data_IF_411933969159
#
_entry.id   IF_411933969159
#
_cell.length_a   1.000
_cell.length_b   1.000
_cell.length_c   1.000
_cell.angle_alpha   90.00
_cell.angle_beta   90.00
_cell.angle_gamma   90.00
#
_symmetry.space_group_name_H-M   'P 1'
#
loop_
_entity.id
_entity.type
_entity.pdbx_description
1 polymer ?
#
# COMPACT_ATOMS: atom_id res chain seq x y z
N UNK A 1 26.41 -24.43 -25.54
CA UNK A 1 26.04 -23.48 -26.18
C UNK A 1 24.54 -23.73 -26.01
N UNK A 2 23.41 -23.01 -24.98
CA UNK A 2 22.15 -23.23 -25.43
C UNK A 2 21.69 -21.69 -24.51
N UNK A 3 21.64 -20.62 -24.99
CA UNK A 3 20.79 -19.86 -25.20
C UNK A 3 18.97 -20.20 -25.24
N UNK A 4 18.30 -19.79 -23.96
CA UNK A 4 18.17 -18.60 -23.87
C UNK A 4 16.72 -18.41 -24.98
N UNK A 5 15.27 -19.00 -24.28
CA UNK A 5 14.38 -18.42 -24.56
C UNK A 5 12.83 -18.63 -23.64
N UNK A 6 12.87 -17.48 -23.06
CA UNK A 6 11.86 -17.70 -21.60
C UNK A 6 11.33 -15.65 -21.81
N UNK A 7 11.16 -15.22 -22.76
CA UNK A 7 11.64 -13.36 -22.12
C UNK A 7 9.97 -13.21 -23.36
N UNK A 8 9.35 -14.32 -23.59
CA UNK A 8 7.68 -13.92 -23.97
C UNK A 8 6.70 -14.64 -23.74
N UNK A 9 6.09 -14.30 -22.19
CA UNK A 9 5.13 -14.40 -22.30
C UNK A 9 4.25 -13.32 -21.10
N UNK A 10 4.89 -12.13 -20.79
CA UNK A 10 4.08 -10.73 -19.67
C UNK A 10 3.59 -10.10 -20.82
N UNK A 11 3.98 -9.64 -21.87
CA UNK A 11 3.34 -8.87 -22.57
C UNK A 11 2.11 -9.10 -23.09
N UNK A 12 0.89 -10.13 -23.14
CA UNK A 12 0.04 -9.86 -24.18
C UNK A 12 -0.87 -10.13 -22.96
N UNK A 13 -1.27 -9.25 -22.07
CA UNK A 13 -2.29 -9.34 -20.73
C UNK A 13 -2.29 -7.56 -20.84
N UNK A 14 -2.09 -6.72 -22.15
CA UNK A 14 -2.51 -5.15 -22.22
C UNK A 14 -3.57 -5.30 -22.90
N UNK A 15 -3.95 -5.73 -23.65
CA UNK A 15 -5.02 -5.21 -24.80
C UNK A 15 -6.16 -5.88 -24.97
N UNK A 16 -6.78 -5.84 -23.98
CA UNK A 16 -8.05 -6.71 -23.63
C UNK A 16 -9.23 -5.46 -24.32
N UNK A 17 -9.65 -6.06 -25.88
CA UNK A 17 -10.69 -4.86 -26.02
C UNK A 17 -12.27 -5.03 -25.89
N UNK A 18 -12.48 -5.92 -24.72
CA UNK A 18 -13.53 -5.82 -24.01
C UNK A 18 -14.75 -4.76 -23.02
N UNK A 19 -14.14 -3.45 -23.26
CA UNK A 19 -14.94 -2.73 -22.64
C UNK A 19 -15.72 -1.41 -23.41
N UNK A 20 -17.07 -1.56 -24.44
CA UNK A 20 -17.77 -1.11 -24.86
C UNK A 20 -19.34 -1.06 -25.03
N UNK A 21 -19.41 -1.80 -24.31
CA UNK A 21 -21.05 -1.69 -24.20
C UNK A 21 -21.00 -1.03 -22.70
N UNK A 22 -20.91 0.17 -23.03
CA UNK A 22 -21.60 1.09 -21.67
C UNK A 22 -22.93 1.82 -22.10
N UNK A 23 -23.97 2.15 -21.45
CA UNK A 23 -25.49 2.77 -21.47
C UNK A 23 -24.94 3.43 -22.40
N UNK A 24 -25.86 3.39 -23.57
CA UNK A 24 -26.08 4.83 -24.71
C UNK A 24 -26.94 5.84 -23.99
N UNK A 25 -27.80 6.05 -23.12
CA UNK A 25 -28.85 7.02 -22.47
C UNK A 25 -28.42 6.95 -21.00
N UNK A 26 -28.76 8.38 -20.85
CA UNK A 26 -28.62 9.10 -19.62
C UNK A 26 -29.65 8.61 -18.07
N UNK A 27 -30.83 8.02 -18.98
CA UNK A 27 -32.15 7.88 -18.28
C UNK A 27 -31.37 5.94 -17.64
N UNK A 28 -30.61 5.20 -18.10
CA UNK A 28 -29.70 4.08 -17.48
C UNK A 28 -28.89 4.33 -16.01
N UNK A 29 -28.33 5.45 -16.54
CA UNK A 29 -27.40 5.79 -15.54
C UNK A 29 -28.14 6.59 -14.23
N UNK A 30 -29.33 7.36 -14.47
CA UNK A 30 -30.42 7.88 -13.45
C UNK A 30 -31.16 7.05 -12.91
N UNK A 31 -31.17 5.40 -13.74
CA UNK A 31 -32.28 4.64 -12.74
C UNK A 31 -31.00 3.37 -11.83
N UNK A 32 -30.19 3.53 -12.30
CA UNK A 32 -29.11 2.47 -11.60
C UNK A 32 -28.68 3.37 -10.33
N UNK A 33 -28.54 4.89 -9.92
CA UNK A 33 -28.48 5.52 -8.83
C UNK A 33 -29.69 5.16 -7.95
N UNK A 34 -31.16 5.35 -8.80
CA UNK A 34 -32.36 5.14 -8.12
C UNK A 34 -32.50 3.56 -7.39
N UNK A 35 -32.12 2.50 -8.02
CA UNK A 35 -32.23 1.48 -7.92
C UNK A 35 -30.83 1.31 -6.57
N UNK A 36 -29.59 1.97 -6.65
CA UNK A 36 -28.85 2.15 -5.35
C UNK A 36 -29.08 2.60 -4.18
N UNK A 37 -30.14 3.90 -4.42
CA UNK A 37 -31.04 4.38 -3.24
C UNK A 37 -31.66 3.59 -2.32
N UNK A 38 -32.69 2.91 -3.24
CA UNK A 38 -33.52 2.10 -3.14
C UNK A 38 -32.87 0.40 -2.60
N UNK A 39 -32.02 -0.24 -2.87
CA UNK A 39 -31.32 -1.08 -2.01
C UNK A 39 -30.76 -0.58 -0.83
N UNK A 40 -30.41 0.67 -0.71
CA UNK A 40 -29.91 0.49 0.69
C UNK A 40 -30.94 1.05 1.58
N UNK A 41 -32.10 1.68 0.87
CA UNK A 41 -33.10 2.32 1.75
C UNK A 41 -34.06 1.10 2.71
N UNK A 42 -34.00 -0.15 1.83
CA UNK A 42 -34.53 -1.12 2.24
C UNK A 42 -33.82 -1.76 3.70
N UNK A 43 -32.71 -1.72 3.63
CA UNK A 43 -31.72 -2.04 5.17
C UNK A 43 -32.20 -1.50 6.30
N UNK A 44 -32.72 -2.44 7.27
CA UNK A 44 -33.21 -2.17 8.47
C UNK A 44 -32.02 -1.47 8.87
N UNK A 45 -32.45 -0.70 10.11
CA UNK A 45 -31.35 0.05 10.72
C UNK A 45 -30.43 -0.79 11.57
N UNK A 46 -30.49 -1.49 12.00
CA UNK A 46 -29.53 -2.24 12.59
C UNK A 46 -28.27 -3.32 11.97
N UNK A 47 -27.46 -2.71 12.28
CA UNK A 47 -25.95 -3.48 11.36
C UNK A 47 -25.66 -3.20 10.12
N UNK A 48 -26.14 -2.12 9.57
CA UNK A 48 -26.23 -2.27 8.05
C UNK A 48 -25.46 -0.75 7.18
N UNK A 49 -25.44 -1.01 6.00
CA UNK A 49 -25.19 -0.38 4.70
C UNK A 49 -25.94 0.98 4.55
N UNK A 50 -25.15 2.20 5.32
CA UNK A 50 -25.69 3.54 5.34
C UNK A 50 -25.76 4.59 3.78
N UNK A 51 -24.74 4.15 3.34
CA UNK A 51 -24.30 4.63 1.91
C UNK A 51 -23.69 4.00 0.86
N UNK A 52 -23.71 4.14 -0.50
CA UNK A 52 -23.21 3.41 -1.31
C UNK A 52 -21.89 2.33 -1.28
N UNK A 53 -21.29 1.31 -1.54
CA UNK A 53 -20.01 0.66 -1.69
C UNK A 53 -19.21 1.37 -2.41
N UNK A 54 -19.64 2.25 -3.08
CA UNK A 54 -18.49 3.24 -3.88
C UNK A 54 -17.92 4.41 -3.02
N UNK A 55 -18.88 4.85 -1.98
CA UNK A 55 -19.11 6.10 -0.76
C UNK A 55 -18.08 5.36 -0.22
N UNK A 56 -18.46 3.80 0.54
CA UNK A 56 -17.74 3.23 1.37
C UNK A 56 -16.48 2.96 0.89
N UNK A 57 -15.89 2.79 0.21
CA UNK A 57 -14.79 2.74 -0.47
C UNK A 57 -13.83 3.66 -0.19
N UNK A 58 -14.48 5.03 -0.59
CA UNK A 58 -13.67 6.34 -0.50
C UNK A 58 -13.53 6.43 0.66
N UNK A 59 -14.50 6.07 1.74
CA UNK A 59 -14.56 6.21 3.41
C UNK A 59 -13.37 6.05 3.71
N UNK A 60 -13.11 4.31 3.32
CA UNK A 60 -12.28 3.93 3.74
C UNK A 60 -10.77 4.00 3.04
N UNK A 61 -10.82 4.48 1.86
CA UNK A 61 -9.55 5.13 1.10
C UNK A 61 -9.09 6.10 1.74
N UNK A 62 -9.72 6.91 2.74
CA UNK A 62 -9.09 7.91 3.66
C UNK A 62 -8.95 7.31 4.94
N UNK A 63 -9.64 6.81 5.84
CA UNK A 63 -9.32 6.41 6.94
C UNK A 63 -8.29 5.54 7.02
N UNK A 64 -7.93 4.49 6.06
CA UNK A 64 -6.87 3.74 6.30
C UNK A 64 -5.82 3.81 5.65
N UNK A 65 -6.27 4.88 4.51
CA UNK A 65 -4.74 5.74 4.13
C UNK A 65 -4.04 6.66 5.06
N UNK A 66 -4.99 7.08 5.93
CA UNK A 66 -3.99 7.70 7.02
C UNK A 66 -3.23 7.01 7.67
N UNK A 67 -3.15 5.50 7.76
CA UNK A 67 -1.83 4.65 8.11
C UNK A 67 -0.94 3.71 7.35
N UNK A 68 -0.02 4.21 6.68
CA UNK A 68 0.79 4.19 5.82
C UNK A 68 2.18 4.40 6.32
N UNK A 69 2.59 3.20 7.01
CA UNK A 69 4.29 3.40 6.96
C UNK A 69 5.03 2.64 6.37
N UNK A 70 4.46 1.51 6.21
CA UNK A 70 5.21 0.23 5.29
C UNK A 70 4.86 -0.02 4.03
N UNK A 71 5.39 -0.57 2.87
CA UNK A 71 4.98 -0.88 1.96
C UNK A 71 3.77 -2.47 1.89
N UNK A 72 3.89 -3.05 2.97
CA UNK A 72 2.81 -3.89 3.79
C UNK A 72 1.64 -3.50 3.81
N UNK A 73 1.75 -2.44 4.25
CA UNK A 73 0.31 -1.54 4.88
C UNK A 73 -0.64 -1.90 3.69
N UNK A 74 -1.84 -1.82 4.25
CA UNK A 74 -2.70 -1.56 3.06
C UNK A 74 -2.76 -0.38 2.84
N UNK A 75 -3.00 -0.35 1.22
CA UNK A 75 -3.66 1.04 1.15
C UNK A 75 -4.26 1.01 0.19
N UNK A 76 -5.12 2.14 -0.07
CA UNK A 76 -6.81 2.04 -1.80
C UNK A 76 -5.91 3.26 -2.27
N UNK A 77 -4.54 3.37 -2.24
CA UNK A 77 -4.08 4.65 -3.77
C UNK A 77 -3.43 4.12 -4.70
N UNK A 78 -3.85 4.19 -5.85
CA UNK A 78 -3.20 3.91 -7.04
C UNK A 78 -1.87 3.28 -6.80
N UNK A 79 -0.95 4.39 -6.55
CA UNK A 79 0.31 4.19 -6.21
C UNK A 79 0.69 4.93 -4.79
N UNK A 80 1.79 4.55 -4.23
CA UNK A 80 2.26 4.98 -3.16
C UNK A 80 3.93 4.87 -2.77
N UNK A 81 4.23 5.65 -2.09
CA UNK A 81 5.85 5.55 -2.08
C UNK A 81 6.19 5.32 -0.59
N UNK A 82 6.93 4.47 0.31
CA UNK A 82 7.38 4.65 1.26
C UNK A 82 8.87 4.61 1.75
N UNK A 83 9.34 5.11 2.55
CA UNK A 83 10.90 5.56 2.86
C UNK A 83 10.90 4.78 4.53
N UNK A 84 11.59 4.10 4.68
CA UNK A 84 11.59 3.79 6.40
C UNK A 84 13.23 3.82 6.84
N UNK A 85 14.04 4.96 7.63
CA UNK A 85 14.79 5.42 7.93
C UNK A 85 15.96 3.83 8.78
N UNK A 86 14.57 2.99 9.14
CA UNK A 86 15.25 2.19 10.64
C UNK A 86 16.03 1.27 9.59
N UNK A 87 15.42 0.93 8.21
CA UNK A 87 15.90 -0.21 7.28
C UNK A 87 16.74 0.30 6.19
N UNK A 88 16.39 1.62 6.59
CA UNK A 88 17.08 2.39 4.90
C UNK A 88 16.58 2.11 3.83
N UNK A 89 15.35 1.63 3.71
CA UNK A 89 14.12 1.03 2.47
C UNK A 89 13.14 2.03 2.06
N UNK A 90 13.61 2.23 0.80
CA UNK A 90 12.45 2.75 -0.47
C UNK A 90 11.39 1.74 -0.84
N UNK A 91 10.58 2.18 -1.13
CA UNK A 91 9.52 1.31 -1.87
C UNK A 91 8.74 2.31 -2.87
N UNK A 92 8.82 2.10 -4.10
CA UNK A 92 7.64 2.54 -4.72
C UNK A 92 6.34 1.86 -5.17
N UNK A 93 5.33 1.54 -4.99
CA UNK A 93 4.05 0.29 -4.87
C UNK A 93 2.76 0.90 -6.24
N UNK A 94 2.43 0.03 -7.04
CA UNK A 94 1.37 -0.11 -8.07
C UNK A 94 -0.13 -0.77 -7.51
N UNK A 95 -0.77 -0.47 -7.52
CA UNK A 95 -2.62 -1.19 -7.33
C UNK A 95 -3.06 -1.41 -8.24
N UNK A 96 -3.54 -2.37 -8.46
CA UNK A 96 -4.17 -2.97 -10.02
C UNK A 96 -5.82 -3.48 -9.31
N UNK A 97 -6.36 -2.52 -9.50
CA UNK A 97 -7.91 -2.41 -8.88
C UNK A 97 -8.73 -1.64 -10.26
N UNK A 98 -9.71 -2.45 -10.32
CA UNK A 98 -10.93 -1.67 -11.74
C UNK A 98 -11.93 -2.35 -11.13
N UNK A 99 -13.21 -0.90 -10.89
CA UNK A 99 -14.41 -0.98 -10.19
C UNK A 99 -14.96 -1.55 -11.80
N UNK A 100 -15.87 -2.97 -11.55
CA UNK A 100 -16.46 -3.61 -12.55
C UNK A 100 -18.15 -2.80 -12.99
N UNK A 101 -18.21 -1.92 -11.99
CA UNK A 101 -19.84 -1.14 -12.17
C UNK A 101 -19.76 -0.27 -11.13
N UNK A 102 -20.52 0.86 -10.93
CA UNK A 102 -20.64 2.15 -10.15
C UNK A 102 -20.75 2.11 -8.77
N UNK A 103 -21.12 1.01 -8.35
CA UNK A 103 -21.33 0.56 -6.59
C UNK A 103 -20.71 -1.02 -6.20
N UNK A 104 -19.74 -1.39 -6.92
CA UNK A 104 -18.55 -2.57 -6.47
C UNK A 104 -18.21 -2.08 -5.01
N UNK A 105 -18.09 -2.81 -3.84
CA UNK A 105 -17.15 -3.27 -2.94
C UNK A 105 -16.07 -3.58 -3.46
N UNK A 106 -14.78 -3.03 -2.63
CA UNK A 106 -13.88 -3.56 -2.93
C UNK A 106 -13.35 -4.24 -2.39
N UNK A 107 -13.42 -5.54 -2.89
CA UNK A 107 -13.31 -7.18 -2.28
C UNK A 107 -11.52 -8.01 -2.09
N UNK A 108 -10.82 -7.51 -3.15
CA UNK A 108 -9.67 -7.67 -3.21
C UNK A 108 -8.62 -6.80 -4.33
N UNK A 109 -7.29 -6.69 -4.45
CA UNK A 109 -6.76 -5.97 -5.52
C UNK A 109 -5.19 -6.51 -5.20
N UNK A 110 -4.26 -6.78 -6.48
CA UNK A 110 -3.32 -7.02 -6.47
C UNK A 110 -2.16 -5.75 -6.31
N UNK A 111 -1.28 -6.01 -5.82
CA UNK A 111 -0.18 -4.71 -5.65
C UNK A 111 0.93 -4.99 -6.40
N UNK A 112 1.98 -4.32 -7.27
CA UNK A 112 3.14 -5.15 -7.62
C UNK A 112 3.84 -3.55 -7.24
N UNK A 113 5.29 -3.66 -6.70
CA UNK A 113 5.96 -2.37 -6.73
C UNK A 113 7.25 -3.03 -6.59
N UNK A 114 8.45 -2.06 -6.25
CA UNK A 114 9.84 -1.90 -6.28
C UNK A 114 10.22 -1.79 -4.81
N UNK A 115 11.13 -2.54 -4.36
CA UNK A 115 11.75 -1.75 -2.63
C UNK A 115 13.32 -2.08 -3.16
N UNK A 116 14.32 -1.14 -2.66
CA UNK A 116 15.09 -0.71 -2.55
C UNK A 116 15.71 -0.26 -1.21
N UNK A 117 16.90 -0.76 -0.93
CA UNK A 117 17.82 -0.03 0.47
C UNK A 117 18.66 1.29 0.02
N UNK A 118 18.26 2.46 0.15
CA UNK A 118 18.76 3.41 -0.74
C UNK A 118 19.53 3.95 0.51
N UNK A 119 19.78 3.95 1.53
CA UNK A 119 20.60 4.45 2.24
C UNK A 119 21.63 3.77 2.43
N UNK A 120 21.90 2.13 2.48
CA UNK A 120 23.31 1.54 1.45
C UNK A 120 23.89 1.94 0.40
N UNK A 121 23.05 2.68 -0.46
CA UNK A 121 23.03 3.04 -2.03
C UNK A 121 23.80 4.49 -1.63
N UNK A 122 23.33 5.41 -1.03
CA UNK A 122 23.69 6.97 -0.80
C UNK A 122 25.10 6.79 0.15
N UNK A 123 25.19 5.57 0.79
CA UNK A 123 26.72 5.63 1.85
C UNK A 123 27.50 5.54 0.64
N UNK A 124 27.54 4.23 0.03
CA UNK A 124 27.91 3.73 -0.94
C UNK A 124 28.74 4.95 -1.93
N UNK A 125 27.83 6.21 -2.43
CA UNK A 125 27.96 6.91 -3.44
C UNK A 125 29.04 7.85 -3.06
N UNK A 126 29.12 7.73 -1.19
CA UNK A 126 30.00 9.02 -0.92
C UNK A 126 30.83 8.18 -0.38
N UNK A 127 31.31 6.68 -0.27
CA UNK A 127 32.16 6.56 0.40
C UNK A 127 33.11 5.30 -0.10
N UNK A 128 32.82 4.77 -1.47
CA UNK A 128 33.49 4.49 -2.49
C UNK A 128 32.99 2.82 -2.42
N UNK A 129 31.94 2.23 -1.23
CA UNK A 129 31.55 0.65 -1.17
C UNK A 129 31.27 0.32 -2.43
N UNK A 130 31.06 -0.83 -2.40
CA UNK A 130 30.38 -1.61 -3.49
C UNK A 130 29.06 -2.03 -2.67
N UNK A 131 28.03 -1.16 -3.73
CA UNK A 131 26.66 -1.43 -4.06
C UNK A 131 26.24 -3.09 -3.46
N UNK A 132 26.06 -2.73 -1.99
CA UNK A 132 25.38 -4.03 -0.84
C UNK A 132 23.62 -3.53 -1.37
N UNK A 133 23.05 -3.33 -2.39
CA UNK A 133 21.77 -3.02 -2.51
C UNK A 133 20.73 -3.92 -2.41
N UNK A 134 19.86 -4.06 -1.32
CA UNK A 134 18.40 -4.71 -1.15
C UNK A 134 17.59 -4.37 -2.48
N UNK A 135 17.92 -4.59 -3.48
CA UNK A 135 16.72 -4.39 -5.20
C UNK A 135 15.89 -5.70 -5.40
N UNK A 136 14.65 -5.52 -5.12
CA UNK A 136 13.65 -6.73 -5.32
C UNK A 136 12.23 -5.82 -5.93
N UNK A 137 11.75 -6.99 -6.48
CA UNK A 137 10.49 -6.97 -6.57
C UNK A 137 9.15 -7.18 -5.37
N UNK A 138 8.36 -6.44 -5.05
CA UNK A 138 7.20 -6.55 -4.02
C UNK A 138 5.82 -7.31 -4.70
N UNK A 139 5.62 -8.26 -4.55
CA UNK A 139 4.18 -8.28 -4.76
C UNK A 139 3.19 -8.60 -3.62
N UNK A 140 1.73 -7.92 -3.66
CA UNK A 140 0.69 -8.30 -2.69
C UNK A 140 -0.69 -8.24 -2.94
N UNK A 141 -1.28 -9.72 -2.45
CA UNK A 141 -2.46 -9.32 -2.86
C UNK A 141 -2.92 -9.59 -1.57
N UNK A 142 -4.37 -8.38 -1.43
CA UNK A 142 -4.90 -8.16 -0.78
C UNK A 142 -6.53 -8.69 -0.96
N UNK A 143 -7.21 -9.31 0.84
CA UNK A 143 -8.73 -9.37 0.47
C UNK A 143 -9.06 -8.81 1.34
N UNK A 144 -10.49 -8.04 1.50
CA UNK A 144 -10.68 -7.29 2.23
C UNK A 144 -12.39 -7.63 2.15
N UNK A 145 -12.64 -7.32 3.73
CA UNK A 145 -13.54 -8.34 4.55
C UNK A 145 -14.82 -7.02 4.27
N UNK A 146 -15.98 -7.15 4.37
CA UNK A 146 -17.45 -6.78 3.93
C UNK A 146 -17.68 -5.46 5.25
N UNK A 147 -17.21 -3.87 5.19
CA UNK A 147 -17.41 -3.29 5.97
C UNK A 147 -18.97 -3.45 6.46
N UNK A 148 -18.68 -3.13 8.11
CA UNK A 148 -20.17 -3.18 8.79
C UNK A 148 -19.98 -1.66 9.73
N UNK A 149 -21.13 -1.31 9.19
CA UNK A 149 -21.56 0.08 9.80
C UNK A 149 -22.91 0.22 11.10
N UNK A 150 -22.39 0.40 12.39
CA UNK A 150 -23.07 0.51 13.36
C UNK A 150 -24.04 1.91 13.59
N UNK A 151 -25.20 2.03 13.91
CA UNK A 151 -25.57 3.25 13.73
C UNK A 151 -26.35 3.56 15.84
N UNK A 152 -26.21 4.65 16.07
CA UNK A 152 -26.66 4.96 17.65
C UNK A 152 -28.06 4.75 17.30
N UNK A 153 -28.80 5.34 16.82
CA UNK A 153 -30.62 5.27 16.41
C UNK A 153 -31.21 5.47 14.97
N UNK A 154 -31.99 5.12 14.63
CA UNK A 154 -32.45 5.22 13.41
C UNK A 154 -32.56 6.35 12.18
N UNK A 155 -32.82 7.20 13.83
CA UNK A 155 -33.04 8.78 12.86
C UNK A 155 -31.92 9.34 12.18
N UNK A 156 -30.42 8.44 12.78
CA UNK A 156 -29.48 9.00 11.59
C UNK A 156 -28.94 8.17 10.35
N UNK A 157 -30.03 7.05 10.17
CA UNK A 157 -29.85 6.19 9.12
C UNK A 157 -30.95 7.22 8.17
N UNK A 158 -32.18 7.93 8.81
CA UNK A 158 -33.33 8.30 7.97
C UNK A 158 -33.11 9.46 7.11
N UNK A 159 -31.80 10.21 8.48
CA UNK A 159 -31.03 11.41 7.44
C UNK A 159 -30.53 11.46 6.49
N UNK A 160 -29.76 10.22 6.72
CA UNK A 160 -28.52 9.76 5.37
C UNK A 160 -29.31 9.20 4.13
N UNK A 161 -30.50 8.51 4.73
CA UNK A 161 -31.17 8.11 3.38
C UNK A 161 -31.98 9.29 2.76
N UNK A 162 -32.73 10.05 3.74
CA UNK A 162 -32.87 11.82 3.19
C UNK A 162 -32.02 12.11 2.37
N UNK A 163 -30.89 12.90 2.70
CA UNK A 163 -29.88 12.90 2.03
C UNK A 163 -29.73 12.61 0.76
N UNK A 164 -29.29 10.72 0.49
CA UNK A 164 -29.11 10.36 -0.34
C UNK A 164 -29.99 10.31 -1.61
N UNK A 165 -31.69 10.75 -1.04
CA UNK A 165 -32.62 10.77 -2.05
C UNK A 165 -32.53 12.69 -2.45
N UNK A 166 -31.94 13.67 -1.89
CA UNK A 166 -31.86 14.45 -2.13
C UNK A 166 -30.61 14.35 -2.82
N UNK A 167 -29.44 14.16 -2.64
CA UNK A 167 -28.22 13.83 -4.12
C UNK A 167 -28.83 13.20 -5.41
N UNK A 168 -29.65 12.11 -5.26
CA UNK A 168 -30.07 11.30 -6.58
C UNK A 168 -30.34 12.25 -6.89
N UNK A 169 -32.09 13.13 -6.58
CA UNK A 169 -32.84 14.64 -7.25
C UNK A 169 -31.89 15.66 -7.66
N UNK A 170 -31.04 15.97 -7.26
CA UNK A 170 -29.77 16.83 -7.59
C UNK A 170 -29.13 16.46 -8.74
N UNK A 171 -28.66 15.07 -8.98
CA UNK A 171 -28.10 14.79 -10.19
C UNK A 171 -28.51 14.40 -11.39
N UNK A 172 -30.01 13.78 -10.88
CA UNK A 172 -30.75 13.62 -11.98
C UNK A 172 -31.15 14.74 -12.85
N UNK A 173 -31.45 15.93 -12.23
CA UNK A 173 -31.39 17.51 -13.04
C UNK A 173 -30.19 17.69 -13.46
N UNK A 174 -28.57 17.80 -12.88
CA UNK A 174 -27.44 17.88 -13.72
C UNK A 174 -27.68 17.44 -14.33
N UNK A 175 -27.39 15.72 -14.90
CA UNK A 175 -27.47 14.90 -16.05
C UNK A 175 -28.43 15.09 -17.55
N UNK A 176 -29.17 15.37 -16.88
CA UNK A 176 -30.52 15.91 -17.93
C UNK A 176 -30.06 17.08 -18.19
N UNK A 177 -29.94 17.91 -17.73
CA UNK A 177 -29.67 19.54 -18.19
C UNK A 177 -28.34 19.37 -19.37
N UNK A 178 -27.18 18.56 -18.64
CA UNK A 178 -25.85 18.31 -19.25
C UNK A 178 -26.03 17.54 -20.70
N UNK A 179 -27.09 16.59 -20.48
CA UNK A 179 -27.53 15.83 -21.82
C UNK A 179 -28.23 16.68 -23.09
N UNK A 180 -29.24 17.61 -22.13
CA UNK A 180 -30.15 18.28 -23.01
C UNK A 180 -29.09 19.47 -23.82
N UNK A 181 -28.17 19.85 -23.16
CA UNK A 181 -26.85 20.52 -23.67
C UNK A 181 -25.91 20.50 -24.73
N UNK A 182 -25.82 18.70 -24.63
CA UNK A 182 -25.24 18.44 -25.29
C UNK A 182 -25.72 17.92 -26.87
N UNK A 183 -26.82 17.74 -26.71
CA UNK A 183 -27.65 16.82 -27.40
C UNK A 183 -27.87 18.62 -28.76
N UNK A 184 -28.41 19.24 -27.86
CA UNK A 184 -28.21 20.69 -28.79
C UNK A 184 -26.93 21.14 -29.74
N UNK A 185 -25.81 21.14 -29.14
CA UNK A 185 -24.34 21.21 -29.41
C UNK A 185 -24.20 20.21 -30.77
N UNK A 186 -24.66 19.47 -30.77
CA UNK A 186 -24.29 18.00 -31.50
C UNK A 186 -25.47 18.25 -32.79
N UNK A 187 -26.67 18.52 -32.36
CA UNK A 187 -27.76 19.00 -33.53
C UNK A 187 -27.25 20.60 -34.15
N UNK A 188 -26.19 21.25 -33.47
CA UNK A 188 -26.07 22.61 -34.46
C UNK A 188 -24.46 21.83 -35.31
N UNK A 189 -24.04 21.29 -35.07
CA UNK A 189 -23.09 20.59 -36.58
C UNK A 189 -23.74 20.63 -37.43
N UNK A 190 -23.14 21.65 -38.57
CA UNK A 190 -23.05 22.05 -39.62
C UNK A 190 -22.42 21.14 -40.66
N UNK A 191 -23.04 20.39 -41.82
CA UNK A 191 -22.62 20.00 -42.88
C UNK A 191 -21.40 20.26 -43.71
N UNK A 192 -21.21 21.23 -43.40
CA UNK A 192 -19.67 21.84 -44.65
C UNK A 192 -18.62 21.24 -45.04
N UNK A 193 -18.70 20.28 -45.94
CA UNK A 193 -17.83 19.43 -46.44
C UNK A 193 -18.01 18.14 -46.07
N UNK A 194 -18.12 16.97 -45.39
CA UNK A 194 -18.75 16.29 -45.07
C UNK A 194 -19.88 15.26 -45.50
N UNK A 195 -19.47 14.13 -45.63
CA UNK A 195 -21.21 13.48 -46.49
C UNK A 195 -21.57 12.86 -45.05
N UNK A 196 -23.20 12.46 -45.76
CA UNK A 196 -23.79 12.21 -44.15
C UNK A 196 -23.42 10.57 -43.64
N UNK A 197 -22.92 10.02 -43.97
CA UNK A 197 -22.37 8.38 -43.23
C UNK A 197 -20.96 8.98 -42.83
N UNK A 198 -20.45 10.11 -42.65
CA UNK A 198 -19.11 10.38 -42.00
C UNK A 198 -19.07 10.91 -41.01
N UNK A 199 -20.31 12.12 -41.45
CA UNK A 199 -21.28 13.01 -40.09
C UNK A 199 -21.89 12.20 -39.18
N UNK A 200 -22.69 10.75 -39.50
CA UNK A 200 -23.43 9.80 -38.71
C UNK A 200 -22.34 9.36 -37.52
N UNK A 201 -21.23 8.95 -38.37
CA UNK A 201 -20.51 8.06 -37.92
C UNK A 201 -19.67 8.63 -36.76
N UNK A 202 -19.10 10.25 -37.03
CA UNK A 202 -18.93 11.21 -35.84
C UNK A 202 -19.58 11.96 -34.55
N UNK A 203 -21.07 11.56 -35.06
CA UNK A 203 -22.08 12.08 -34.18
C UNK A 203 -22.20 10.90 -33.04
N UNK A 204 -22.15 9.50 -33.50
CA UNK A 204 -21.81 8.03 -33.00
C UNK A 204 -20.74 7.98 -32.40
N UNK A 205 -19.76 8.53 -32.43
CA UNK A 205 -18.81 8.38 -31.47
C UNK A 205 -18.50 9.42 -30.56
N UNK A 206 -19.11 10.63 -31.17
CA UNK A 206 -19.10 12.31 -29.84
C UNK A 206 -19.89 11.51 -29.18
N UNK A 207 -21.22 11.03 -29.20
CA UNK A 207 -22.72 10.29 -28.21
C UNK A 207 -21.65 9.12 -27.31
N UNK A 208 -20.83 8.66 -27.59
CA UNK A 208 -20.04 7.05 -27.13
C UNK A 208 -19.40 7.71 -26.20
N UNK A 209 -18.56 8.88 -26.48
CA UNK A 209 -17.43 9.47 -25.67
C UNK A 209 -18.34 10.24 -24.61
N UNK A 210 -19.37 10.86 -25.31
CA UNK A 210 -19.92 12.10 -23.51
C UNK A 210 -20.77 10.81 -22.67
N UNK A 211 -21.81 10.11 -23.34
CA UNK A 211 -22.14 9.18 -21.97
C UNK A 211 -21.38 8.41 -21.49
N UNK A 212 -19.95 7.73 -21.56
CA UNK A 212 -18.75 7.35 -21.20
C UNK A 212 -18.20 8.24 -19.98
N UNK A 213 -18.38 9.58 -20.04
CA UNK A 213 -17.34 10.63 -19.73
C UNK A 213 -19.07 10.88 -18.20
N UNK A 214 -20.13 11.22 -18.97
CA UNK A 214 -21.37 11.02 -18.26
C UNK A 214 -21.51 10.37 -17.00
N UNK A 215 -21.35 9.08 -17.39
CA UNK A 215 -21.46 7.92 -16.59
C UNK A 215 -20.51 7.99 -15.75
N UNK A 216 -18.93 8.46 -15.88
CA UNK A 216 -17.95 8.56 -14.62
C UNK A 216 -17.39 9.49 -14.22
N UNK A 217 -18.26 10.52 -14.45
CA UNK A 217 -18.52 11.80 -13.30
C UNK A 217 -19.18 11.63 -12.80
N UNK A 218 -20.81 11.58 -12.78
CA UNK A 218 -21.80 11.50 -11.61
C UNK A 218 -21.75 10.14 -11.04
N UNK A 219 -21.54 9.23 -11.69
CA UNK A 219 -20.98 7.91 -10.45
C UNK A 219 -20.41 8.43 -9.67
N UNK A 220 -18.96 8.83 -9.93
CA UNK A 220 -17.95 9.36 -8.84
C UNK A 220 -18.51 10.82 -7.80
N UNK A 221 -19.23 11.36 -8.58
CA UNK A 221 -19.68 12.67 -7.82
C UNK A 221 -20.82 11.94 -6.56
N UNK A 222 -21.45 11.12 -7.29
CA UNK A 222 -22.66 10.14 -6.69
C UNK A 222 -22.19 9.68 -4.98
N UNK A 223 -21.01 9.13 -4.99
CA UNK A 223 -19.84 8.30 -4.07
C UNK A 223 -19.19 9.26 -2.79
N UNK A 224 -19.10 10.11 -4.32
CA UNK A 224 -18.32 11.36 -3.06
C UNK A 224 -19.12 12.24 -2.39
N UNK A 225 -19.82 12.70 -2.86
CA UNK A 225 -21.14 13.31 -1.99
C UNK A 225 -21.64 12.55 -0.72
N UNK A 226 -21.98 11.29 -0.95
CA UNK A 226 -22.61 10.54 -0.01
C UNK A 226 -21.26 10.17 1.32
N UNK A 227 -19.89 10.07 0.45
CA UNK A 227 -19.36 10.14 1.72
C UNK A 227 -18.41 11.29 2.50
N UNK A 228 -18.45 12.50 1.63
CA UNK A 228 -18.48 13.60 2.36
C UNK A 228 -19.45 13.45 3.80
N UNK A 229 -20.97 13.72 2.85
CA UNK A 229 -21.81 13.66 4.17
C UNK A 229 -21.43 12.41 5.73
N UNK A 230 -20.74 11.36 5.46
CA UNK A 230 -20.56 10.41 5.88
C UNK A 230 -19.63 10.97 7.32
N UNK A 231 -18.64 11.43 6.78
CA UNK A 231 -17.20 12.04 6.97
C UNK A 231 -17.28 13.25 8.50
N UNK A 232 -17.99 14.28 7.74
CA UNK A 232 -18.18 15.52 7.71
C UNK A 232 -19.58 15.30 9.26
N UNK A 233 -20.56 14.36 9.09
CA UNK A 233 -22.01 14.67 10.19
C UNK A 233 -21.25 13.31 11.10
N UNK A 234 -20.26 12.41 10.76
CA UNK A 234 -20.31 10.91 11.74
C UNK A 234 -20.87 10.63 11.99
N UNK A 235 -22.59 10.13 11.09
CA UNK A 235 -23.82 9.53 11.02
C UNK A 235 -23.54 7.95 11.38
N UNK A 236 -22.38 7.58 12.30
CA UNK A 236 -22.02 5.80 12.59
C UNK A 236 -21.87 6.16 14.62
N UNK A 237 -22.13 4.91 14.90
CA UNK A 237 -21.51 4.32 15.95
C UNK A 237 -20.05 3.87 15.60
N UNK A 238 -20.06 3.57 14.82
CA UNK A 238 -18.63 2.39 14.58
C UNK A 238 -18.60 1.66 13.08
N UNK A 239 -17.86 1.98 12.74
CA UNK A 239 -17.39 1.20 11.72
C UNK A 239 -15.82 0.23 11.79
N UNK A 240 -16.30 -1.07 10.87
CA UNK A 240 -15.38 -1.97 11.67
C UNK A 240 -14.90 -2.79 10.12
N UNK A 241 -13.77 -2.84 9.56
CA UNK A 241 -13.57 -3.99 8.39
C UNK A 241 -12.45 -4.51 8.97
N UNK A 242 -12.22 -5.47 8.30
CA UNK A 242 -10.62 -6.34 8.20
C UNK A 242 -9.92 -6.63 6.74
N UNK A 243 -9.01 -6.88 6.81
CA UNK A 243 -8.12 -7.65 5.64
C UNK A 243 -7.21 -8.49 5.70
N UNK A 244 -6.79 -9.14 4.95
CA UNK A 244 -5.58 -10.09 4.89
C UNK A 244 -4.48 -9.28 3.61
N UNK A 245 -3.48 -9.77 3.81
CA UNK A 245 -2.61 -9.60 2.75
C UNK A 245 -1.57 -11.14 2.44
N UNK A 246 -1.14 -11.00 1.17
CA UNK A 246 -0.15 -12.46 1.55
C UNK A 246 0.91 -11.34 0.53
N UNK A 247 2.18 -11.34 1.12
CA UNK A 247 3.24 -10.20 0.40
C UNK A 247 4.28 -11.38 0.42
N UNK A 248 5.11 -10.88 -0.99
CA UNK A 248 6.05 -11.73 -1.14
C UNK A 248 7.24 -10.55 -1.45
N UNK A 249 8.40 -10.68 -1.38
CA UNK A 249 9.55 -9.81 -1.61
C UNK A 249 10.70 -10.91 -2.63
N UNK A 250 10.90 -10.57 -3.82
CA UNK A 250 11.93 -11.21 -4.56
C UNK A 250 13.12 -10.27 -4.76
N UNK A 251 14.26 -10.80 -4.41
CA UNK A 251 15.26 -10.03 -4.93
C UNK A 251 15.76 -9.96 -6.22
N UNK A 252 15.78 -8.61 -6.71
CA UNK A 252 16.39 -8.78 -8.43
C UNK A 252 17.71 -9.03 -8.10
N UNK A 253 18.36 -8.26 -7.30
CA UNK A 253 19.91 -8.19 -7.17
C UNK A 253 20.20 -9.04 -5.56
N UNK A 254 21.42 -9.74 -6.33
CA UNK A 254 22.10 -10.67 -4.98
C UNK A 254 22.76 -9.71 -4.30
N UNK A 255 22.66 -10.17 -3.10
CA UNK A 255 23.75 -9.69 -1.94
C UNK A 255 25.03 -10.76 -2.27
N UNK A 256 25.88 -9.84 -1.72
CA UNK A 256 27.19 -10.50 -2.62
C UNK A 256 28.19 -10.13 -1.03
N UNK A 257 28.53 -11.49 -0.15
CA UNK A 257 29.44 -11.17 1.23
C UNK A 257 31.26 -11.97 1.16
N UNK A 258 32.08 -10.94 1.36
CA UNK A 258 33.38 -11.53 1.28
C UNK A 258 33.36 -12.02 2.97
N UNK A 259 33.76 -13.14 2.57
CA UNK A 259 34.03 -14.20 4.22
C UNK A 259 35.08 -14.72 4.15
N UNK A 260 35.50 -14.88 5.32
CA UNK A 260 36.69 -15.73 5.91
C UNK A 260 36.04 -16.53 7.03
N UNK A 261 36.06 -17.60 7.39
CA UNK A 261 36.14 -18.59 7.99
C UNK A 261 36.91 -18.33 9.47
N UNK A 262 38.07 -18.20 9.30
CA UNK A 262 39.07 -17.16 10.10
C UNK A 262 40.53 -16.37 9.32
N UNK A 263 41.15 -15.87 9.91
CA UNK A 263 42.58 -15.20 9.77
C UNK A 263 43.16 -15.80 8.21
N UNK A 264 43.27 -17.47 8.80
CA UNK A 264 44.28 -18.42 8.05
C UNK A 264 44.10 -18.78 7.06
N UNK A 265 42.47 -18.88 6.96
CA UNK A 265 42.01 -19.52 5.63
C UNK A 265 41.34 -18.28 4.55
N UNK A 266 41.51 -18.83 2.82
CA UNK A 266 41.31 -18.19 2.07
C UNK A 266 39.63 -17.30 2.10
N UNK A 267 39.67 -16.41 1.43
CA UNK A 267 38.27 -15.68 1.34
C UNK A 267 37.80 -16.27 0.26
N UNK A 268 35.90 -16.18 0.52
CA UNK A 268 35.48 -16.63 -0.34
C UNK A 268 33.82 -15.85 -0.32
N UNK A 269 33.62 -15.56 -1.79
CA UNK A 269 32.23 -14.88 -2.21
C UNK A 269 31.09 -15.83 -1.71
N UNK A 270 30.20 -15.02 -0.59
CA UNK A 270 29.30 -15.73 -0.77
C UNK A 270 28.34 -14.82 -1.12
N UNK A 271 27.16 -15.69 -1.26
CA UNK A 271 25.94 -15.10 -2.28
C UNK A 271 23.94 -15.14 -0.84
N UNK A 272 23.73 -13.72 -0.82
CA UNK A 272 22.21 -13.97 -0.36
C UNK A 272 20.97 -13.69 -1.28
N UNK A 273 20.32 -14.60 -1.09
CA UNK A 273 18.85 -13.87 -1.62
C UNK A 273 17.40 -14.12 -0.66
N UNK A 274 17.77 -12.96 -0.30
CA UNK A 274 16.81 -12.11 0.96
C UNK A 274 15.56 -12.10 0.86
N UNK A 275 15.03 -13.83 0.11
CA UNK A 275 13.47 -13.57 0.33
C UNK A 275 12.95 -13.78 1.63
N UNK A 276 11.94 -12.98 1.07
CA UNK A 276 10.35 -12.87 2.38
C UNK A 276 8.92 -13.18 1.76
N UNK A 277 8.68 -14.15 2.63
CA UNK A 277 6.62 -14.14 2.41
C UNK A 277 6.17 -13.91 4.01
N UNK A 278 5.12 -13.32 3.93
CA UNK A 278 4.43 -12.35 5.01
C UNK A 278 3.08 -12.87 4.52
N UNK A 279 1.91 -13.32 5.54
CA UNK A 279 0.79 -13.09 5.58
C UNK A 279 0.58 -12.21 6.99
N UNK A 280 -0.38 -11.26 6.48
CA UNK A 280 -0.85 -10.36 7.40
C UNK A 280 -2.23 -10.22 7.81
N UNK A 281 -2.70 -10.18 8.96
CA UNK A 281 -4.60 -10.10 9.49
C UNK A 281 -4.32 -8.48 10.11
N UNK A 282 -5.08 -7.25 9.25
CA UNK A 282 -5.46 -6.74 10.19
C UNK A 282 -7.00 -6.42 10.74
N UNK A 283 -7.21 -5.78 11.46
CA UNK A 283 -8.57 -5.30 11.80
C UNK A 283 -8.87 -3.96 12.12
N UNK A 284 -9.94 -3.28 11.66
CA UNK A 284 -10.36 -1.89 11.55
C UNK A 284 -11.58 -1.53 12.70
N UNK A 285 -11.48 -0.95 13.33
CA UNK A 285 -12.14 -0.11 13.99
C UNK A 285 -12.06 1.27 13.74
N UNK A 286 -13.38 2.16 14.05
CA UNK A 286 -13.26 3.92 14.48
C UNK A 286 -14.57 3.89 15.03
N UNK A 287 -14.92 4.36 15.19
CA UNK A 287 -15.70 5.22 16.20
C UNK A 287 -15.81 6.64 16.36
N UNK A 288 -16.64 7.06 16.32
CA UNK A 288 -16.78 8.49 16.35
C UNK A 288 -15.98 9.07 18.17
N UNK A 289 -16.47 8.37 19.28
CA UNK A 289 -15.82 8.96 20.35
C UNK A 289 -14.30 7.92 20.51
N UNK A 290 -14.23 6.93 19.98
CA UNK A 290 -13.06 6.22 20.16
C UNK A 290 -11.96 6.53 19.43
N UNK A 291 -12.39 7.35 18.33
CA UNK A 291 -11.07 6.97 17.71
C UNK A 291 -11.20 6.15 16.39
N UNK A 292 -9.85 5.97 15.90
CA UNK A 292 -9.58 4.69 14.93
C UNK A 292 -8.07 4.00 15.72
N UNK A 293 -8.74 2.52 15.07
CA UNK A 293 -8.11 1.67 15.82
C UNK A 293 -7.20 0.21 14.53
N UNK A 294 -6.16 -0.12 14.54
CA UNK A 294 -5.65 -1.06 13.81
C UNK A 294 -4.90 -1.87 14.82
N UNK A 295 -5.24 -3.06 14.20
CA UNK A 295 -4.54 -4.54 15.18
C UNK A 295 -4.37 -5.16 13.90
N UNK A 296 -3.06 -5.56 13.70
CA UNK A 296 -2.56 -6.10 12.89
C UNK A 296 -1.72 -7.51 13.30
N UNK A 297 -1.82 -8.53 13.11
CA UNK A 297 -1.40 -10.14 13.35
C UNK A 297 -0.58 -10.46 12.20
N UNK A 298 1.12 -9.77 12.17
CA UNK A 298 1.82 -10.83 10.95
C UNK A 298 2.53 -12.27 11.11
N UNK A 299 2.43 -13.53 10.79
CA UNK A 299 3.48 -14.25 10.19
C UNK A 299 3.89 -13.82 9.33
N UNK A 300 5.34 -14.24 9.13
CA UNK A 300 6.89 -13.88 8.36
C UNK A 300 7.37 -15.23 8.27
N UNK A 301 8.26 -15.25 7.07
CA UNK A 301 9.36 -16.66 7.27
C UNK A 301 10.19 -15.51 5.96
N UNK A 302 11.61 -15.31 6.53
CA UNK A 302 12.48 -15.00 5.49
C UNK A 302 13.92 -15.53 5.34
N UNK A 303 14.76 -15.61 4.35
CA UNK A 303 16.09 -16.30 4.20
C UNK A 303 16.98 -14.83 4.71
N UNK A 304 17.52 -15.15 5.76
CA UNK A 304 18.30 -14.42 6.94
C UNK A 304 19.75 -14.88 6.83
N UNK A 305 20.98 -14.36 6.77
CA UNK A 305 22.34 -14.48 7.39
C UNK A 305 22.92 -14.03 8.43
N UNK A 306 23.98 -15.12 9.08
CA UNK A 306 24.23 -14.76 9.93
C UNK A 306 25.34 -13.68 10.19
N UNK A 307 25.59 -12.72 8.76
CA UNK A 307 26.27 -11.70 8.94
C UNK A 307 25.50 -10.08 9.17
N UNK A 308 23.87 -10.62 8.48
CA UNK A 308 22.85 -9.41 8.99
C UNK A 308 22.35 -9.76 10.38
N UNK A 309 22.28 -11.16 10.72
CA UNK A 309 21.25 -11.40 12.05
C UNK A 309 22.81 -11.07 13.61
N UNK A 310 23.63 -11.38 13.16
CA UNK A 310 24.33 -11.59 14.60
C UNK A 310 25.16 -9.86 14.68
N UNK A 311 25.41 -9.33 13.51
CA UNK A 311 26.23 -8.18 13.46
C UNK A 311 27.57 -8.58 14.05
N UNK A 312 28.08 -9.29 13.31
CA UNK A 312 29.44 -9.76 13.59
C UNK A 312 30.57 -8.79 13.06
N UNK A 313 31.38 -8.95 13.28
CA UNK A 313 32.33 -7.61 13.34
C UNK A 313 32.88 -7.50 12.13
N UNK A 314 33.08 -6.39 11.05
CA UNK A 314 33.47 -5.96 9.94
C UNK A 314 34.82 -5.52 10.17
N UNK A 315 35.57 -6.32 9.82
CA UNK A 315 36.75 -5.28 10.01
C UNK A 315 37.23 -5.01 8.74
N UNK A 316 38.53 -3.98 8.73
CA UNK A 316 38.72 -3.33 7.14
C UNK A 316 39.88 -4.24 7.03
N UNK A 317 40.39 -4.33 5.50
CA UNK A 317 41.30 -4.19 5.24
C UNK A 317 42.51 -4.44 5.56
N UNK A 318 42.76 -2.91 6.25
CA UNK A 318 44.12 -2.79 6.92
C UNK A 318 44.33 -3.59 8.36
N UNK A 319 42.89 -3.59 9.03
CA UNK A 319 43.18 -4.26 9.78
C UNK A 319 43.23 -6.21 10.08
N UNK A 320 42.81 -6.65 8.90
CA UNK A 320 42.51 -7.91 8.40
C UNK A 320 44.16 -8.66 8.20
N UNK A 321 44.90 -7.40 7.40
CA UNK A 321 46.08 -7.46 7.19
C UNK A 321 47.10 -7.19 8.33
N UNK A 322 46.62 -6.33 9.25
CA UNK A 322 47.36 -6.32 10.57
C UNK A 322 47.33 -7.49 11.70
N UNK A 323 45.98 -8.41 11.50
CA UNK A 323 46.05 -9.72 12.09
C UNK A 323 46.11 -10.71 11.96
N UNK A 324 47.59 -10.60 10.38
CA UNK A 324 47.94 -12.20 9.90
C UNK A 324 46.77 -12.40 8.86
N UNK A 325 46.53 -11.71 8.21
CA UNK A 325 45.13 -12.37 7.10
C UNK A 325 46.27 -12.96 5.66
N UNK A 326 45.85 -13.97 5.86
CA UNK A 326 46.18 -14.61 3.90
C UNK A 326 46.27 -14.42 3.21
N UNK A 327 44.74 -13.48 2.72
CA UNK A 327 44.20 -13.39 1.72
C UNK A 327 44.70 -11.81 1.14
N UNK A 328 45.75 -11.04 1.32
CA UNK A 328 45.88 -9.51 1.38
C UNK A 328 45.97 -9.39 0.26
N UNK A 329 46.41 -10.21 -0.93
CA UNK A 329 46.80 -9.36 -1.77
C UNK A 329 45.30 -9.79 -3.24
N UNK A 330 44.40 -10.86 -3.13
CA UNK A 330 43.27 -10.58 -3.66
C UNK A 330 42.27 -9.81 -2.81
N UNK A 331 42.27 -9.11 -2.14
CA UNK A 331 41.74 -8.23 -1.35
C UNK A 331 42.10 -6.88 -1.53
N UNK A 332 43.14 -6.81 -1.70
CA UNK A 332 43.87 -5.95 -2.55
C UNK A 332 43.58 -5.28 -4.07
N UNK A 333 43.82 -6.29 -4.68
CA UNK A 333 43.49 -6.34 -6.37
C UNK A 333 41.73 -6.43 -6.32
N UNK A 334 40.68 -6.34 -5.19
CA UNK A 334 39.58 -5.86 -5.97
C UNK A 334 38.76 -5.17 -4.99
N UNK A 335 39.82 -4.50 -4.44
CA UNK A 335 39.11 -2.88 -3.38
C UNK A 335 38.53 -3.76 -2.22
N UNK A 336 38.61 -4.75 -2.32
CA UNK A 336 37.21 -5.14 -1.05
C UNK A 336 37.68 -4.25 0.29
N UNK A 337 36.74 -3.92 0.66
CA UNK A 337 36.97 -2.46 2.02
C UNK A 337 36.12 -3.03 3.20
N UNK A 338 35.29 -4.11 2.89
CA UNK A 338 34.74 -4.63 4.34
C UNK A 338 34.59 -5.93 4.13
N UNK A 339 35.37 -7.01 5.26
CA UNK A 339 35.28 -8.34 5.31
C UNK A 339 34.90 -9.02 6.31
N UNK A 340 34.20 -10.04 6.62
CA UNK A 340 33.58 -10.85 7.23
C UNK A 340 34.53 -11.97 8.28
N UNK A 341 34.38 -12.25 9.43
CA UNK A 341 35.44 -12.97 9.96
C UNK A 341 34.20 -14.34 10.75
N UNK A 342 34.55 -15.40 10.29
CA UNK A 342 33.82 -16.62 10.94
C UNK A 342 32.86 -17.00 10.40
N UNK A 343 32.20 -18.14 10.53
CA UNK A 343 31.01 -18.54 9.87
C UNK A 343 30.22 -18.91 8.63
N UNK A 344 30.14 -17.98 7.78
CA UNK A 344 29.09 -17.78 7.09
C UNK A 344 27.63 -18.87 7.14
N UNK A 345 26.42 -18.66 7.47
CA UNK A 345 25.50 -19.42 7.22
C UNK A 345 24.29 -18.98 6.90
N UNK A 346 23.31 -19.52 5.69
CA UNK A 346 21.99 -18.99 5.31
C UNK A 346 21.10 -19.72 6.31
N UNK A 347 19.82 -19.20 6.79
CA UNK A 347 18.64 -20.28 7.01
C UNK A 347 17.51 -19.00 7.34
N UNK A 348 16.91 -19.67 7.74
CA UNK A 348 15.35 -19.11 7.28
C UNK A 348 14.90 -19.10 8.83
N UNK A 349 14.27 -17.48 8.71
CA UNK A 349 14.00 -17.03 10.06
C UNK A 349 12.30 -16.94 10.33
N UNK A 350 11.48 -17.91 10.85
CA UNK A 350 9.93 -17.33 10.59
C UNK A 350 10.12 -16.64 11.86
N UNK A 351 9.67 -15.56 12.13
CA UNK A 351 8.75 -14.00 12.36
C UNK A 351 7.26 -14.08 12.68
N UNK A 352 7.15 -13.77 14.47
CA UNK A 352 5.93 -13.36 14.32
C UNK A 352 5.79 -12.11 14.89
N UNK A 353 4.62 -11.00 14.35
CA UNK A 353 4.54 -9.73 14.97
C UNK A 353 2.86 -9.22 15.11
N UNK A 354 2.91 -8.91 16.42
CA UNK A 354 1.66 -8.18 16.51
C UNK A 354 2.24 -6.53 16.34
N UNK A 355 1.00 -5.48 16.41
CA UNK A 355 1.19 -4.70 16.03
C UNK A 355 -0.43 -3.83 16.31
N UNK A 356 0.09 -2.36 16.68
CA UNK A 356 -1.52 -2.01 17.16
C UNK A 356 -0.65 -0.45 16.74
N UNK A 357 -1.53 0.32 16.43
CA UNK A 357 -1.86 1.60 15.71
C UNK A 357 -3.40 2.68 16.23
N UNK A 358 -2.93 3.41 17.10
CA UNK A 358 -4.27 4.12 17.48
C UNK A 358 -4.35 5.59 17.52
N UNK A 359 -5.63 6.26 16.94
CA UNK A 359 -5.85 7.82 16.64
C UNK A 359 -6.90 7.92 17.28
N UNK A 360 -6.72 9.32 18.45
CA UNK A 360 -7.73 9.45 19.02
C UNK A 360 -9.09 10.24 18.65
N UNK A 361 -9.97 10.58 18.49
CA UNK A 361 -11.04 10.92 17.60
C UNK A 361 -10.67 12.50 16.98
N UNK A 362 -10.63 12.77 15.97
CA UNK A 362 -10.51 13.59 14.95
C UNK A 362 -9.07 13.64 15.12
N UNK A 363 -8.04 13.00 15.86
CA UNK A 363 -6.41 13.15 15.93
C UNK A 363 -6.39 13.09 14.58
N UNK A 364 -5.01 13.85 14.14
CA UNK A 364 -3.92 13.04 13.15
C UNK A 364 -2.48 13.53 14.06
N UNK A 365 -2.24 12.61 15.18
CA UNK A 365 -1.48 12.25 15.69
C UNK A 365 -2.24 11.07 16.68
N UNK A 366 -1.23 10.06 16.70
CA UNK A 366 -1.67 8.89 16.61
C UNK A 366 -0.27 8.26 17.64
N UNK A 367 -0.55 6.59 18.16
CA UNK A 367 0.26 6.20 19.04
C UNK A 367 0.37 4.91 18.20
N UNK A 368 1.56 4.15 17.97
CA UNK A 368 2.00 2.74 17.37
C UNK A 368 2.63 1.95 18.24
N UNK A 369 2.14 0.47 18.71
CA UNK A 369 3.51 -0.16 19.09
C UNK A 369 3.40 -1.20 18.24
N UNK A 370 4.07 -2.23 17.81
CA UNK A 370 4.54 -3.42 17.83
C UNK A 370 5.45 -4.39 18.64
N UNK A 371 5.17 -5.79 18.84
CA UNK A 371 6.24 -6.19 19.49
C UNK A 371 6.44 -7.73 18.33
N UNK A 372 8.01 -7.87 17.71
CA UNK A 372 8.25 -9.07 16.87
C UNK A 372 8.82 -10.09 17.63
N UNK A 373 8.27 -11.08 17.58
CA UNK A 373 9.25 -12.23 17.90
C UNK A 373 9.81 -13.10 17.12
N UNK A 374 11.45 -12.89 16.66
CA UNK A 374 12.27 -14.23 15.51
C UNK A 374 12.19 -15.52 16.14
N UNK A 375 12.16 -16.33 15.39
CA UNK A 375 12.31 -18.20 16.06
C UNK A 375 13.30 -18.53 14.91
N UNK A 376 14.14 -19.76 15.53
CA UNK A 376 14.68 -20.67 15.26
C UNK A 376 16.33 -20.08 15.47
N UNK A 377 17.19 -20.15 14.05
CA UNK A 377 18.78 -19.36 15.10
C UNK A 377 18.87 -18.21 15.29
N UNK A 378 18.00 -17.36 14.49
CA UNK A 378 18.20 -15.70 15.24
C UNK A 378 16.65 -16.06 15.65
N UNK A 379 16.36 -15.33 17.36
CA UNK A 379 15.44 -15.46 17.95
C UNK A 379 15.34 -14.35 19.48
N UNK A 380 15.83 -13.29 18.52
CA UNK A 380 15.90 -11.70 18.64
C UNK A 380 14.02 -11.20 19.25
N UNK A 381 13.56 -10.96 20.60
CA UNK A 381 12.57 -9.82 20.78
C UNK A 381 12.62 -8.47 20.32
N UNK A 382 11.71 -8.20 19.41
CA UNK A 382 12.13 -6.10 18.81
C UNK A 382 10.69 -5.97 19.70
N UNK A 383 10.82 -4.55 20.10
CA UNK A 383 10.08 -3.71 20.13
C UNK A 383 9.50 -2.38 19.36
N UNK A 384 9.06 -1.86 19.08
CA UNK A 384 9.02 -0.85 18.53
C UNK A 384 7.67 0.26 18.97
N UNK A 385 7.96 1.30 19.55
CA UNK A 385 6.80 2.45 19.85
C UNK A 385 6.76 3.71 18.92
N UNK A 386 5.97 3.95 18.49
CA UNK A 386 5.74 4.93 17.45
C UNK A 386 5.12 6.37 17.70
N UNK A 387 4.83 7.48 16.61
CA UNK A 387 4.01 8.86 17.23
C UNK A 387 3.73 8.60 15.39
N UNK A 388 2.31 8.11 14.61
CA UNK A 388 2.70 8.39 13.65
C UNK A 388 1.53 9.77 13.34
N UNK A 389 2.04 10.41 12.41
CA UNK A 389 1.18 11.61 11.77
C UNK A 389 0.71 12.06 10.99
N UNK A 390 -0.15 12.13 10.54
CA UNK A 390 -1.17 12.11 9.07
C UNK A 390 -1.34 13.80 8.91
N UNK A 391 -0.67 14.07 7.66
CA UNK A 391 -0.79 15.67 6.58
C UNK A 391 -2.37 15.46 5.99
N UNK A 392 -3.16 16.00 6.41
CA UNK A 392 -4.29 16.16 5.11
C UNK A 392 -3.75 17.05 4.14
N UNK A 393 -4.65 16.99 3.15
CA UNK A 393 -4.62 18.10 2.59
C UNK A 393 -5.45 19.10 2.54
N UNK A 394 -5.72 19.93 1.68
CA UNK A 394 -7.00 21.20 1.47
C UNK A 394 -8.15 20.39 1.37
N UNK A 395 -8.55 19.35 1.05
CA UNK A 395 -9.71 18.69 0.49
C UNK A 395 -10.38 17.37 1.77
N UNK A 396 -9.37 17.58 2.68
CA UNK A 396 -9.68 16.38 4.19
C UNK A 396 -8.95 15.21 3.47
N UNK A 397 -7.99 15.01 2.51
CA UNK A 397 -7.73 14.04 2.48
C UNK A 397 -6.43 13.79 2.79
N UNK A 398 -5.35 12.39 3.15
CA UNK A 398 -4.32 11.96 3.65
C UNK A 398 -3.69 12.29 2.23
N UNK A 399 -2.58 13.67 2.53
CA UNK A 399 -1.28 13.94 1.44
C UNK A 399 0.26 13.04 1.79
N UNK A 400 0.18 12.95 3.26
CA UNK A 400 1.36 12.24 3.79
C UNK A 400 1.45 11.75 4.95
N UNK A 401 2.25 10.65 5.59
CA UNK A 401 2.24 10.17 6.73
C UNK A 401 3.47 10.14 7.50
N UNK A 402 3.85 10.35 8.19
CA UNK A 402 5.06 10.24 9.03
C UNK A 402 4.85 9.03 10.32
N UNK A 403 5.81 8.60 10.47
CA UNK A 403 5.85 7.62 11.78
C UNK A 403 7.25 8.10 12.60
N UNK A 404 7.45 8.76 14.02
CA UNK A 404 8.64 9.04 14.65
C UNK A 404 8.68 7.62 15.51
N UNK A 405 9.67 6.68 15.28
CA UNK A 405 10.04 5.40 16.14
C UNK A 405 10.86 5.43 17.23
N UNK A 406 11.20 4.66 18.03
CA UNK A 406 11.48 4.16 19.13
C UNK A 406 11.65 3.12 18.94
N UNK A 407 13.03 2.12 18.51
CA UNK A 407 13.39 0.73 18.09
C UNK A 407 13.95 0.22 18.94
N UNK A 408 13.77 -0.73 19.91
CA UNK A 408 14.80 -1.62 21.51
C UNK A 408 14.56 -3.13 20.62
N UNK A 409 15.79 -3.21 19.92
CA UNK A 409 16.00 -4.53 19.52
C UNK A 409 16.49 -5.91 20.79
N UNK A 410 16.56 -6.90 19.95
CA UNK A 410 16.65 -8.21 20.93
C UNK A 410 16.33 -7.37 22.60
N UNK A 411 15.34 -6.92 23.00
CA UNK A 411 14.83 -6.98 24.30
C UNK A 411 14.99 -8.24 25.27
N UNK A 412 15.44 -9.58 24.99
CA UNK A 412 15.68 -10.56 25.63
C UNK A 412 16.71 -10.92 25.70
N UNK A 413 17.55 -10.34 25.27
CA UNK A 413 19.25 -10.31 25.16
C UNK A 413 19.79 -11.33 24.98
N UNK A 414 19.04 -12.19 24.12
CA UNK A 414 18.97 -13.27 22.87
C UNK A 414 20.15 -13.42 22.18
N UNK A 415 20.69 -12.20 21.67
CA UNK A 415 21.81 -12.12 20.47
C UNK A 415 22.96 -11.56 21.04
N UNK A 416 22.47 -10.38 21.70
CA UNK A 416 23.85 -9.39 22.47
C UNK A 416 23.94 -9.49 24.06
N UNK A 417 24.15 -10.60 24.91
CA UNK A 417 23.99 -10.45 26.02
C UNK A 417 24.57 -9.52 26.94
N UNK A 418 25.62 -8.67 26.13
CA UNK A 418 26.95 -8.04 26.83
C UNK A 418 26.76 -6.51 26.63
N UNK A 419 25.61 -5.95 25.80
CA UNK A 419 25.16 -4.77 24.95
C UNK A 419 24.24 -3.82 26.26
N UNK A 420 24.24 -2.60 26.24
CA UNK A 420 23.27 -1.63 27.26
C UNK A 420 22.14 -1.59 26.49
N UNK A 421 21.34 -1.09 27.70
CA UNK A 421 20.07 -1.03 26.93
C UNK A 421 20.06 0.19 25.64
N UNK A 422 20.97 1.32 26.06
CA UNK A 422 21.07 2.51 24.97
C UNK A 422 21.63 2.02 23.53
N UNK A 423 22.34 0.81 23.59
CA UNK A 423 23.34 0.21 22.06
C UNK A 423 22.15 -0.40 21.94
N UNK A 424 20.98 -0.81 21.89
CA UNK A 424 19.67 -1.61 21.57
C UNK A 424 18.59 -0.57 21.09
N UNK A 425 19.01 0.54 21.82
CA UNK A 425 17.59 1.99 20.97
C UNK A 425 18.21 2.22 20.21
N UNK A 426 17.56 2.49 19.00
CA UNK A 426 17.55 3.22 18.10
C UNK A 426 16.17 4.42 17.55
N UNK A 427 16.35 5.38 17.01
CA UNK A 427 15.18 6.50 16.71
C UNK A 427 15.48 6.10 14.65
N UNK A 428 14.28 6.03 14.46
CA UNK A 428 13.78 5.74 13.23
C UNK A 428 12.61 7.30 12.70
N UNK A 429 12.57 7.11 11.27
CA UNK A 429 11.48 7.97 11.04
C UNK A 429 10.81 6.87 9.74
N UNK A 430 9.50 6.93 9.28
CA UNK A 430 8.75 6.35 8.34
C UNK A 430 8.35 7.65 7.80
N UNK A 431 8.45 7.53 6.19
CA UNK A 431 7.24 8.50 5.73
C UNK A 431 6.84 7.60 4.28
N UNK A 432 5.51 8.20 4.31
CA UNK A 432 5.08 7.32 2.98
C UNK A 432 3.74 8.67 2.47
N UNK A 433 3.74 8.16 0.80
CA UNK A 433 3.01 9.17 0.26
C UNK A 433 2.20 8.85 -0.65
N UNK A 434 1.08 8.73 -0.46
CA UNK A 434 -0.47 8.51 -1.33
C UNK A 434 -0.45 8.69 -2.40
N UNK A 435 -0.71 8.81 -3.84
CA UNK A 435 -1.19 9.11 -4.83
C UNK A 435 -2.32 8.59 -5.42
N UNK A 436 -3.14 9.25 -5.75
CA UNK A 436 -4.50 8.81 -6.29
C UNK A 436 -5.43 8.02 -5.92
N UNK A 437 -6.26 7.59 -5.39
CA UNK A 437 -7.30 6.88 -5.06
C UNK A 437 -7.89 5.86 -5.82
N UNK A 438 -7.48 4.41 -5.50
CA UNK A 438 -8.05 3.28 -6.47
C UNK A 438 -9.15 3.67 -7.27
N UNK A 439 -10.32 3.73 -6.00
CA UNK A 439 -11.81 3.76 -6.42
C UNK A 439 -11.70 5.05 -7.96
N UNK A 440 -10.71 5.75 -8.02
CA UNK A 440 -10.95 6.66 -9.03
C UNK A 440 -10.48 6.69 -9.98
#
# INVERSE_FOLDING_TARGET
MSSLSRTLSIALLLTWPGYWLRAQQSAQLISELDSIHRAILSTACANQQIISNRAMNLYLSDRIGSYLADYKNLSFYKNYVTFNTRDGVFSLNHNFFQASGIDEPVRSFLVVGIKANVMNALASTFTDKPFANELGATLKKAWIGKPKTTITTCREKNLMDMKRASIVNLLKREIENKEADFIQSIDSLNQEGLSDSTLAQIKAELNQHFYADLWDEFSRKFASLQYLELAETARYKQITTHWTTLNAYLPIILQRFTVANSYTQPTETKKNYPFELSLVHTRFWESKKMGRLFLSLEGRIGLNNSIQSFSRETISYSQYKSLGGLDTLTLKQRAIQSLYIGDYTSFLTPTAKISFVYYPAESHIGLSSSLEQNLGSYHALNWVIGIPVVLIDKAGAPSANFEFQLNYFDVNHSILPGRRATDRLSVSLTVAVPFSKIIY
#
